data_IF_138690550397
#
_entry.id   IF_138690550397
#
_cell.length_a   1.000
_cell.length_b   1.000
_cell.length_c   1.000
_cell.angle_alpha   90.00
_cell.angle_beta   90.00
_cell.angle_gamma   90.00
#
_symmetry.space_group_name_H-M   'P 1'
#
loop_
_entity.id
_entity.type
_entity.pdbx_description
1 polymer ?
#
# COMPACT_ATOMS: atom_id res chain seq x y z
N UNK A 1 3.75 -7.05 21.64
CA UNK A 1 3.19 -6.54 22.31
C UNK A 1 2.96 -6.85 23.69
N UNK A 2 2.74 -7.70 24.25
CA UNK A 2 2.75 -7.96 25.84
C UNK A 2 4.44 -7.51 26.68
N UNK A 3 5.37 -7.99 25.96
CA UNK A 3 6.70 -7.73 25.94
C UNK A 3 6.97 -6.24 26.12
N UNK A 4 6.56 -5.34 25.05
CA UNK A 4 6.79 -4.06 25.07
C UNK A 4 6.14 -3.37 26.62
N UNK A 5 4.64 -3.92 26.33
CA UNK A 5 4.36 -3.02 27.94
C UNK A 5 5.10 -3.48 29.63
N UNK A 6 5.22 -4.93 29.09
CA UNK A 6 6.02 -5.60 30.25
C UNK A 6 7.73 -4.70 30.37
N UNK A 7 8.21 -4.15 29.27
CA UNK A 7 9.36 -3.16 29.60
C UNK A 7 8.99 -2.22 29.48
N UNK A 8 7.83 -1.73 29.58
CA UNK A 8 7.18 -0.15 30.27
C UNK A 8 7.15 -0.10 31.07
N UNK A 9 6.82 -1.34 31.76
CA UNK A 9 6.90 -1.09 33.38
C UNK A 9 8.12 -1.11 34.40
N UNK A 10 9.51 -2.11 33.96
CA UNK A 10 10.22 -2.41 34.18
C UNK A 10 11.18 -0.98 34.13
N UNK A 11 11.29 -0.53 32.77
CA UNK A 11 11.74 0.85 32.14
C UNK A 11 11.18 2.09 33.44
N UNK A 12 10.20 1.67 34.00
CA UNK A 12 9.16 2.98 34.32
C UNK A 12 9.08 3.87 33.75
N UNK A 13 8.42 3.62 32.42
CA UNK A 13 7.67 4.59 31.66
C UNK A 13 6.57 5.56 32.56
N UNK A 14 5.88 5.29 33.48
CA UNK A 14 4.80 6.12 34.04
C UNK A 14 5.58 7.25 34.60
N UNK A 15 6.77 6.93 35.19
CA UNK A 15 7.80 8.37 35.92
C UNK A 15 8.27 9.30 34.70
N UNK A 16 8.38 9.03 33.40
CA UNK A 16 8.42 9.93 32.24
C UNK A 16 7.44 10.75 32.18
N UNK A 17 6.18 10.08 31.96
CA UNK A 17 4.99 10.77 31.68
C UNK A 17 4.16 9.90 32.52
N UNK A 18 2.78 10.37 32.69
CA UNK A 18 1.76 9.43 32.92
C UNK A 18 0.44 9.15 31.91
N UNK A 19 1.22 9.78 30.94
CA UNK A 19 -0.10 9.87 29.79
C UNK A 19 0.62 9.11 28.37
N UNK A 20 0.46 8.32 27.61
CA UNK A 20 0.97 8.29 25.87
C UNK A 20 -0.56 8.87 25.23
N UNK A 21 0.15 9.41 24.11
CA UNK A 21 -0.68 9.64 23.24
C UNK A 21 -0.67 8.97 22.08
N UNK A 22 -1.56 7.84 21.58
CA UNK A 22 -1.41 6.79 21.00
C UNK A 22 -2.64 6.36 20.17
N UNK A 23 -2.79 5.87 19.12
CA UNK A 23 -3.70 5.86 17.85
C UNK A 23 -3.53 4.45 17.23
N UNK A 24 -4.95 4.29 16.20
CA UNK A 24 -4.75 2.95 15.68
C UNK A 24 -5.65 2.32 16.39
N UNK A 25 -6.20 0.72 16.01
CA UNK A 25 -6.71 -0.23 16.72
C UNK A 25 -6.16 -0.27 17.82
N UNK A 26 -4.92 -0.57 18.10
CA UNK A 26 -3.90 -1.24 19.28
C UNK A 26 -4.52 -0.31 20.58
N UNK A 27 -4.58 1.18 20.06
CA UNK A 27 -5.03 2.03 21.53
C UNK A 27 -6.10 1.52 22.23
N UNK A 28 -7.36 1.41 21.54
CA UNK A 28 -8.37 0.42 22.54
C UNK A 28 -7.88 -0.88 22.34
N UNK A 29 -7.38 -1.41 21.65
CA UNK A 29 -7.46 -3.16 22.23
C UNK A 29 -6.29 -2.99 23.26
N UNK A 30 -5.78 -2.45 23.56
CA UNK A 30 -5.09 -2.68 24.99
C UNK A 30 -4.41 -1.96 25.89
N UNK A 31 -5.30 -0.91 25.84
CA UNK A 31 -5.78 -0.13 26.87
C UNK A 31 -5.93 -0.11 28.39
N UNK A 32 -6.06 -1.43 28.94
CA UNK A 32 -6.88 -2.00 29.81
C UNK A 32 -5.39 -2.90 30.31
N UNK A 33 -4.11 -3.30 29.65
CA UNK A 33 -2.91 -3.83 29.44
C UNK A 33 -2.00 -2.51 29.88
N UNK A 34 -2.34 -1.87 29.45
CA UNK A 34 -1.15 -0.19 29.67
C UNK A 34 -1.38 0.06 31.06
N UNK A 35 -2.70 0.39 31.34
CA UNK A 35 -3.43 0.70 32.62
C UNK A 35 -2.49 -0.23 33.97
N UNK A 36 -2.90 -1.42 33.90
CA UNK A 36 -2.75 -2.59 34.55
C UNK A 36 -0.69 -2.77 34.55
N UNK A 37 -0.85 -3.38 33.87
CA UNK A 37 0.99 -3.57 33.54
C UNK A 37 1.89 -2.94 33.23
N UNK A 38 1.77 -1.42 32.50
CA UNK A 38 2.38 -0.64 32.36
C UNK A 38 2.15 0.41 33.09
N UNK A 39 1.55 0.94 34.31
CA UNK A 39 0.68 1.82 34.93
C UNK A 39 0.66 3.36 33.97
N UNK A 40 0.47 3.28 32.69
CA UNK A 40 0.11 4.09 31.91
C UNK A 40 -1.39 4.24 31.53
N UNK A 41 -1.68 5.99 30.96
CA UNK A 41 -2.76 6.17 30.77
C UNK A 41 -2.67 6.13 29.16
N UNK A 42 -3.61 5.92 28.51
CA UNK A 42 -3.71 6.29 26.93
C UNK A 42 -4.14 7.39 26.52
N UNK A 43 -4.03 8.39 26.06
CA UNK A 43 -4.79 9.40 25.20
C UNK A 43 -5.00 8.93 24.28
N UNK A 44 -5.84 7.94 23.42
CA UNK A 44 -6.67 7.81 22.51
C UNK A 44 -6.62 8.84 21.31
N UNK A 45 -6.04 8.29 20.17
CA UNK A 45 -6.53 9.16 19.05
C UNK A 45 -6.70 8.61 18.00
N UNK A 46 -7.90 9.31 17.36
CA UNK A 46 -8.27 8.60 15.88
C UNK A 46 -7.34 8.27 15.13
N UNK A 47 -6.95 7.13 14.35
CA UNK A 47 -6.33 6.72 13.61
C UNK A 47 -6.02 7.95 12.47
N UNK A 48 -7.04 8.28 11.37
CA UNK A 48 -6.85 8.42 10.13
C UNK A 48 -7.01 10.30 10.60
N UNK A 49 -7.56 10.63 11.70
CA UNK A 49 -7.25 12.09 11.98
C UNK A 49 -5.42 12.05 12.04
N UNK A 50 -4.95 11.29 13.33
CA UNK A 50 -3.78 11.22 13.43
C UNK A 50 -2.37 11.00 11.80
N UNK A 51 -3.25 10.20 10.40
CA UNK A 51 -2.35 9.90 9.55
C UNK A 51 -1.99 11.42 8.86
N UNK A 52 -3.45 12.57 8.78
CA UNK A 52 -3.43 13.56 7.65
C UNK A 52 -2.65 14.27 8.38
N UNK A 53 -2.77 14.69 9.48
CA UNK A 53 -2.08 15.59 10.75
C UNK A 53 -0.63 15.08 10.00
N UNK A 54 -0.24 13.87 10.62
CA UNK A 54 1.44 13.37 10.18
C UNK A 54 1.66 13.30 8.89
N UNK A 55 0.93 13.09 8.05
CA UNK A 55 1.65 13.43 6.38
C UNK A 55 1.43 14.87 6.04
N UNK A 56 0.88 15.58 6.71
CA UNK A 56 0.72 17.46 6.22
C UNK A 56 2.16 18.05 6.99
N UNK A 57 1.89 17.70 8.14
CA UNK A 57 3.47 18.22 9.35
C UNK A 57 4.86 17.53 8.81
N UNK A 58 4.66 16.20 8.01
CA UNK A 58 5.91 15.60 7.65
C UNK A 58 6.74 15.99 6.50
N UNK A 59 5.51 16.21 5.61
CA UNK A 59 5.68 17.34 4.00
C UNK A 59 6.32 18.58 4.55
N UNK A 60 5.33 19.39 5.43
CA UNK A 60 5.66 20.48 5.51
C UNK A 60 7.26 20.80 6.76
N UNK A 61 7.76 20.26 6.76
CA UNK A 61 9.05 19.49 7.50
C UNK A 61 10.46 19.69 6.61
N UNK A 62 10.00 18.66 5.41
CA UNK A 62 10.46 18.19 4.81
C UNK A 62 11.26 16.89 5.03
N UNK A 63 12.63 16.31 3.73
CA UNK A 63 13.26 14.97 4.51
C UNK A 63 14.64 15.62 4.28
N UNK A 64 15.39 16.09 5.81
CA UNK A 64 17.09 16.67 5.69
C UNK A 64 17.02 17.76 4.72
N UNK A 65 16.17 18.29 4.31
CA UNK A 65 16.79 19.39 3.36
C UNK A 65 15.86 18.96 1.78
N UNK A 66 15.41 17.25 1.40
CA UNK A 66 15.11 17.17 0.48
C UNK A 66 13.31 16.88 0.34
N UNK A 67 13.09 17.07 -0.64
CA UNK A 67 11.39 16.42 -0.86
C UNK A 67 11.00 15.46 -0.12
N UNK A 68 10.05 15.17 0.72
CA UNK A 68 9.25 14.61 1.54
C UNK A 68 8.38 12.88 0.27
N UNK A 69 7.84 14.16 -0.51
CA UNK A 69 7.05 13.57 -1.55
C UNK A 69 7.90 13.37 -3.09
N UNK A 70 7.33 11.95 -3.40
CA UNK A 70 7.80 11.76 -4.95
C UNK A 70 6.90 11.25 -5.67
N UNK A 71 7.36 10.87 -7.23
CA UNK A 71 7.04 10.39 -7.76
C UNK A 71 7.65 9.57 -9.20
N UNK A 72 7.47 8.46 -9.51
CA UNK A 72 7.94 7.69 -10.61
C UNK A 72 7.74 8.16 -11.80
N UNK A 73 8.96 8.33 -12.55
CA UNK A 73 8.67 8.98 -13.91
C UNK A 73 9.37 8.08 -14.62
N UNK A 74 8.40 7.28 -16.32
CA UNK A 74 8.27 6.75 -16.85
C UNK A 74 8.89 4.74 -15.84
N UNK A 75 7.15 4.75 -15.08
CA UNK A 75 7.65 3.67 -14.20
C UNK A 75 7.91 2.47 -14.65
N UNK A 76 7.67 1.92 -16.06
CA UNK A 76 7.73 0.63 -16.51
C UNK A 76 9.16 0.34 -17.16
N UNK A 77 10.12 1.34 -17.46
CA UNK A 77 11.25 1.55 -18.39
C UNK A 77 12.28 1.02 -16.92
N UNK A 78 13.13 0.35 -16.99
CA UNK A 78 13.74 0.00 -16.25
C UNK A 78 15.28 0.80 -16.37
N UNK A 79 15.56 1.48 -17.82
CA UNK A 79 16.41 2.32 -18.01
C UNK A 79 16.09 3.72 -17.81
N UNK A 80 14.99 4.05 -17.92
CA UNK A 80 14.27 5.26 -17.79
C UNK A 80 13.16 5.94 -16.68
N UNK A 81 13.20 4.63 -15.89
CA UNK A 81 12.31 5.13 -14.44
C UNK A 81 13.60 5.78 -13.35
N UNK A 82 12.58 7.38 -13.37
CA UNK A 82 13.08 7.98 -12.23
C UNK A 82 12.56 8.38 -11.32
N UNK A 83 12.87 8.09 -9.59
CA UNK A 83 12.11 8.79 -8.63
C UNK A 83 12.50 10.09 -8.60
N UNK A 84 11.50 11.01 -9.20
CA UNK A 84 11.85 12.63 -9.02
C UNK A 84 10.77 13.22 -7.69
N UNK A 85 11.57 14.11 -6.71
CA UNK A 85 10.49 14.88 -5.84
C UNK A 85 9.48 15.65 -6.63
N UNK A 86 8.53 15.55 -5.83
CA UNK A 86 7.01 16.20 -6.17
C UNK A 86 6.75 17.03 -4.55
N UNK A 87 6.49 18.55 -5.02
CA UNK A 87 6.18 19.72 -4.10
C UNK A 87 4.93 19.47 -4.09
N UNK A 88 4.56 19.03 -2.50
CA UNK A 88 3.08 18.85 -2.04
C UNK A 88 2.70 20.53 -1.67
N UNK A 89 3.12 21.60 -1.99
CA UNK A 89 2.47 23.03 -1.56
C UNK A 89 1.41 23.34 -2.39
N UNK A 90 0.06 23.51 -1.56
CA UNK A 90 -1.27 23.37 -1.53
C UNK A 90 -1.87 22.16 -1.98
N UNK A 91 -1.72 21.07 -1.28
CA UNK A 91 -1.75 19.90 -1.53
C UNK A 91 -3.32 19.35 -1.83
N UNK A 92 -4.45 19.94 -1.66
CA UNK A 92 -5.42 19.76 -1.58
C UNK A 92 -6.37 20.12 -2.75
N UNK A 93 -7.45 19.81 -3.24
CA UNK A 93 -7.92 18.04 -3.06
C UNK A 93 -6.40 17.27 -3.31
N UNK A 94 -6.53 16.16 -2.42
CA UNK A 94 -5.64 14.99 -2.84
C UNK A 94 -6.67 13.61 -2.31
N UNK A 95 -6.41 12.29 -3.12
CA UNK A 95 -6.69 11.13 -2.53
C UNK A 95 -5.65 10.50 -1.98
N UNK A 96 -5.82 10.16 -0.32
CA UNK A 96 -5.05 9.79 0.61
C UNK A 96 -4.97 8.20 0.03
N UNK A 97 -4.24 7.09 0.18
CA UNK A 97 -4.55 6.05 0.02
C UNK A 97 -3.21 5.03 1.06
N UNK A 98 -4.15 4.76 2.35
CA UNK A 98 -3.10 3.77 3.64
C UNK A 98 -3.49 2.36 3.57
N UNK A 99 -2.06 2.02 2.94
CA UNK A 99 -1.88 0.61 2.82
C UNK A 99 -1.06 -0.04 3.87
N UNK A 100 -2.00 -0.53 5.03
CA UNK A 100 -1.70 -1.46 6.11
C UNK A 100 -2.14 -2.58 5.62
N UNK A 101 -2.37 -3.56 7.46
CA UNK A 101 -3.11 -4.49 6.75
C UNK A 101 -3.91 -4.92 6.02
N UNK A 102 -4.88 -3.96 6.22
CA UNK A 102 -5.91 -3.61 5.24
C UNK A 102 -5.62 -2.22 4.38
N UNK A 103 -6.77 -1.73 3.67
CA UNK A 103 -6.88 0.14 2.73
C UNK A 103 -7.43 0.50 3.05
N UNK A 104 -7.53 1.90 3.82
CA UNK A 104 -8.38 2.79 4.03
C UNK A 104 -7.76 4.23 2.60
N UNK A 105 -9.06 4.44 2.24
CA UNK A 105 -9.12 5.86 1.38
C UNK A 105 -9.52 6.83 1.41
N UNK A 106 -8.92 7.91 1.21
CA UNK A 106 -9.50 9.06 1.95
C UNK A 106 -9.68 10.35 0.76
N UNK A 107 -10.87 10.68 0.57
CA UNK A 107 -10.32 12.19 0.02
C UNK A 107 -10.33 13.57 0.79
N UNK A 108 -9.12 14.17 1.06
CA UNK A 108 -8.36 15.35 1.55
C UNK A 108 -8.81 16.39 1.13
N UNK A 109 -9.60 16.93 1.69
CA UNK A 109 -9.73 18.75 0.64
C UNK A 109 -9.51 19.52 1.63
N UNK A 110 -9.32 19.80 2.91
CA UNK A 110 -8.55 20.31 3.46
C UNK A 110 -8.00 19.99 4.83
N UNK A 111 -7.27 20.66 5.58
CA UNK A 111 -6.29 20.26 7.04
C UNK A 111 -7.56 19.39 7.92
N UNK A 112 -8.50 19.62 7.83
CA UNK A 112 -9.73 19.43 9.06
C UNK A 112 -10.79 19.40 8.00
N UNK A 113 -10.91 19.12 6.95
CA UNK A 113 -12.35 18.59 6.10
C UNK A 113 -11.72 17.29 4.87
N UNK A 114 -11.73 15.94 5.51
CA UNK A 114 -11.56 15.09 5.23
C UNK A 114 -12.98 13.83 4.86
N UNK A 115 -12.42 13.09 4.48
CA UNK A 115 -13.97 11.98 4.17
C UNK A 115 -13.34 10.28 4.25
N UNK A 116 -13.27 9.61 4.91
CA UNK A 116 -13.41 8.02 4.22
C UNK A 116 -13.93 7.83 3.54
N UNK A 117 -13.63 7.71 1.90
CA UNK A 117 -14.30 7.27 0.83
C UNK A 117 -14.66 5.77 0.71
N UNK A 118 -13.94 5.05 1.17
CA UNK A 118 -13.68 3.63 0.94
C UNK A 118 -12.67 2.54 1.38
N UNK A 119 -12.76 1.89 1.54
CA UNK A 119 -11.84 0.85 2.04
C UNK A 119 -11.77 -0.34 1.63
N UNK A 120 -10.08 -1.45 1.34
CA UNK A 120 -10.92 -2.70 0.87
C UNK A 120 -10.15 -3.46 1.92
N UNK A 121 -10.08 -4.69 2.09
CA UNK A 121 -9.63 -5.46 3.16
C UNK A 121 -8.92 -6.18 2.15
N UNK A 122 -8.45 -6.43 1.04
CA UNK A 122 -7.68 -6.71 0.41
C UNK A 122 -6.15 -5.31 0.51
N UNK A 123 -5.27 -5.80 1.11
CA UNK A 123 -4.41 -4.73 0.83
C UNK A 123 -3.26 -5.69 1.81
N UNK A 124 -1.94 -4.93 2.48
CA UNK A 124 -0.67 -5.85 2.64
C UNK A 124 -0.88 -7.17 3.58
N UNK A 125 -1.67 -7.43 4.45
CA UNK A 125 -1.62 -8.61 5.43
C UNK A 125 -2.47 -9.53 4.76
N UNK A 126 -3.11 -9.25 3.63
CA UNK A 126 -3.67 -10.14 2.16
C UNK A 126 -2.46 -10.87 1.80
N UNK A 127 -1.72 -9.36 1.14
CA UNK A 127 -0.48 -10.24 0.31
C UNK A 127 0.25 -11.01 1.10
N UNK A 128 0.68 -10.57 2.74
CA UNK A 128 1.43 -11.48 3.04
C UNK A 128 0.89 -12.80 3.53
N UNK A 129 -0.30 -12.43 4.79
CA UNK A 129 -0.77 -14.00 4.87
C UNK A 129 -0.94 -14.70 3.34
N UNK A 130 -1.30 -14.81 2.62
CA UNK A 130 -1.37 -15.22 0.84
C UNK A 130 -0.05 -15.60 0.84
N UNK A 131 0.97 -15.17 0.40
CA UNK A 131 2.47 -15.45 0.58
C UNK A 131 3.08 -16.50 1.51
N UNK A 132 2.47 -16.33 2.88
CA UNK A 132 3.20 -17.40 4.25
C UNK A 132 2.63 -18.67 3.39
N UNK A 133 1.05 -18.75 3.09
CA UNK A 133 0.25 -19.96 3.13
C UNK A 133 0.79 -20.49 1.51
N UNK A 134 0.99 -20.07 0.53
CA UNK A 134 1.50 -20.59 -0.89
C UNK A 134 2.89 -20.70 -1.35
N UNK A 135 4.02 -20.05 -0.18
CA UNK A 135 5.52 -20.14 -0.25
C UNK A 135 5.94 -20.33 1.14
N UNK A 136 5.26 -20.69 1.79
CA UNK A 136 5.62 -20.94 3.12
C UNK A 136 7.10 -19.55 3.57
N UNK A 137 7.14 -18.64 3.26
CA UNK A 137 7.73 -17.48 3.58
C UNK A 137 7.14 -17.28 4.81
N UNK A 138 8.12 -16.81 5.88
CA UNK A 138 7.93 -16.41 7.38
C UNK A 138 8.25 -14.87 7.80
N UNK A 139 8.51 -14.43 6.57
CA UNK A 139 8.98 -12.59 6.83
C UNK A 139 8.51 -11.62 5.93
N UNK A 140 8.20 -10.35 5.86
CA UNK A 140 7.37 -9.78 4.75
C UNK A 140 8.85 -9.24 3.88
N UNK A 141 9.69 -9.41 4.72
CA UNK A 141 10.88 -9.02 3.63
C UNK A 141 11.52 -10.39 2.55
N UNK A 142 11.18 -11.68 2.93
CA UNK A 142 11.39 -12.92 2.20
C UNK A 142 10.55 -13.02 1.09
N UNK A 143 8.42 -12.24 1.60
CA UNK A 143 8.05 -12.82 0.48
C UNK A 143 8.34 -11.45 -0.72
N UNK A 144 8.65 -10.47 -0.08
CA UNK A 144 9.02 -9.36 -1.56
C UNK A 144 10.27 -9.91 -2.13
N UNK A 145 11.04 -10.94 -1.57
CA UNK A 145 12.72 -11.27 -1.76
C UNK A 145 11.92 -12.00 -3.21
N UNK A 146 11.14 -13.18 -3.11
CA UNK A 146 10.73 -14.55 -3.88
C UNK A 146 9.93 -13.43 -4.92
N UNK A 147 8.75 -12.27 -4.38
CA UNK A 147 8.37 -11.83 -5.72
C UNK A 147 8.70 -11.08 -6.71
N UNK A 148 10.28 -10.78 -5.96
CA UNK A 148 11.29 -9.87 -6.97
C UNK A 148 12.03 -11.00 -8.22
N UNK A 149 11.93 -12.49 -7.85
CA UNK A 149 12.14 -13.37 -8.50
C UNK A 149 11.28 -14.30 -9.47
N UNK A 150 10.21 -14.05 -9.38
CA UNK A 150 8.99 -14.82 -10.20
C UNK A 150 8.21 -13.81 -11.47
N UNK A 151 7.79 -14.47 -12.07
CA UNK A 151 6.47 -14.30 -13.21
C UNK A 151 5.50 -14.89 -12.89
N UNK A 152 4.76 -13.91 -12.49
CA UNK A 152 2.94 -13.62 -12.87
C UNK A 152 2.63 -14.74 -13.52
N UNK A 153 2.91 -14.04 -14.68
CA UNK A 153 2.08 -14.70 -16.24
C UNK A 153 2.17 -15.85 -16.33
N UNK A 154 3.09 -16.66 -15.56
CA UNK A 154 2.76 -18.75 -15.71
C UNK A 154 1.40 -18.25 -14.47
N UNK A 155 1.52 -17.78 -13.93
CA UNK A 155 0.20 -18.33 -12.52
C UNK A 155 -1.15 -17.19 -13.52
N UNK A 156 -0.88 -16.01 -13.65
CA UNK A 156 -2.23 -15.34 -14.47
C UNK A 156 -2.44 -16.03 -15.48
N UNK A 157 -4.10 -15.60 -15.83
CA UNK A 157 -4.60 -15.97 -16.93
C UNK A 157 -4.42 -14.56 -17.55
N UNK A 158 -3.96 -14.31 -18.78
CA UNK A 158 -4.12 -12.72 -19.46
C UNK A 158 -5.09 -12.80 -20.64
N UNK A 159 -5.09 -11.91 -21.13
CA UNK A 159 -5.88 -11.30 -22.21
C UNK A 159 -5.78 -11.48 -23.75
N UNK A 160 -4.65 -12.12 -23.76
CA UNK A 160 -3.79 -12.89 -24.92
C UNK A 160 -4.41 -14.38 -24.70
N UNK A 161 -4.29 -15.30 -23.72
CA UNK A 161 -4.54 -16.74 -23.25
C UNK A 161 -5.97 -16.80 -23.56
N UNK A 162 -6.96 -15.77 -23.67
CA UNK A 162 -8.43 -16.22 -24.11
C UNK A 162 -8.61 -15.75 -25.26
N UNK A 163 -8.31 -14.57 -26.09
CA UNK A 163 -8.41 -13.47 -27.07
C UNK A 163 -7.61 -14.31 -28.34
N UNK A 164 -6.10 -14.96 -28.11
CA UNK A 164 -4.87 -15.25 -28.63
C UNK A 164 -4.14 -13.35 -29.07
N UNK A 165 -4.57 -12.53 -28.86
CA UNK A 165 -3.68 -11.41 -28.76
C UNK A 165 -4.36 -9.94 -27.93
N UNK A 166 -5.38 -9.00 -28.51
CA UNK A 166 -5.39 -7.60 -27.84
C UNK A 166 -7.13 -8.43 -28.07
N UNK A 167 -8.15 -7.62 -26.59
CA UNK A 167 -9.50 -6.84 -26.51
C UNK A 167 -9.84 -5.96 -27.52
N UNK A 168 -9.81 -5.85 -28.77
CA UNK A 168 -9.71 -4.53 -29.60
C UNK A 168 -10.88 -3.70 -28.87
N UNK A 169 -12.28 -4.37 -29.19
CA UNK A 169 -13.26 -3.69 -28.97
C UNK A 169 -13.46 -2.58 -27.38
N UNK A 170 -12.65 -3.31 -26.45
CA UNK A 170 -12.23 -2.03 -25.67
C UNK A 170 -11.35 -2.08 -25.36
N UNK A 171 -10.47 -2.14 -25.46
CA UNK A 171 -8.95 -1.81 -25.47
C UNK A 171 -7.61 -2.23 -24.65
N UNK A 172 -8.32 -3.52 -24.07
CA UNK A 172 -7.88 -4.49 -23.41
C UNK A 172 -6.58 -5.11 -23.91
N UNK A 173 -5.22 -4.78 -23.95
CA UNK A 173 -4.42 -5.39 -24.34
C UNK A 173 -4.33 -6.60 -24.22
N UNK A 174 -3.15 -7.43 -25.02
CA UNK A 174 -2.95 -8.91 -24.69
C UNK A 174 -2.21 -9.36 -23.14
N UNK A 175 -1.35 -8.51 -23.27
CA UNK A 175 -0.49 -8.34 -21.88
C UNK A 175 -1.12 -7.95 -20.26
N UNK A 176 -2.32 -7.71 -20.38
CA UNK A 176 -3.19 -7.48 -19.25
C UNK A 176 -3.54 -8.48 -18.70
N UNK A 177 -3.67 -8.52 -17.25
CA UNK A 177 -4.24 -9.68 -16.80
C UNK A 177 -5.81 -9.85 -16.65
N UNK A 178 -6.51 -10.82 -17.44
CA UNK A 178 -7.84 -11.03 -17.29
C UNK A 178 -8.34 -11.68 -16.03
N UNK A 179 -7.67 -12.43 -15.47
CA UNK A 179 -7.83 -13.37 -14.43
C UNK A 179 -6.91 -13.61 -13.44
N UNK A 180 -6.31 -12.81 -12.62
CA UNK A 180 -5.41 -13.18 -11.55
C UNK A 180 -5.61 -14.78 -10.95
N UNK A 181 -4.34 -15.37 -11.02
CA UNK A 181 -4.13 -16.52 -10.53
C UNK A 181 -5.01 -17.86 -11.88
N UNK A 182 -5.85 -17.45 -12.69
CA UNK A 182 -6.57 -18.01 -13.25
C UNK A 182 -5.95 -19.45 -14.16
N UNK A 183 -4.53 -19.46 -14.56
CA UNK A 183 -4.11 -20.51 -14.69
C UNK A 183 -3.99 -21.37 -14.08
N UNK A 184 -3.83 -21.42 -12.63
CA UNK A 184 -3.98 -22.08 -11.11
C UNK A 184 -5.09 -23.78 -11.03
N UNK A 185 -5.96 -23.42 -11.97
CA UNK A 185 -6.53 -24.37 -12.52
C UNK A 185 -6.83 -25.25 -12.67
N UNK A 186 -5.74 -25.50 -13.79
CA UNK A 186 -5.09 -26.85 -14.37
C UNK A 186 -3.91 -27.21 -13.42
N UNK A 187 -3.98 -28.61 -13.11
CA UNK A 187 -3.62 -29.01 -12.53
C UNK A 187 -1.50 -29.01 -13.20
N UNK A 188 -1.35 -28.86 -14.57
CA UNK A 188 -0.24 -29.39 -15.35
C UNK A 188 0.38 -27.49 -15.05
N UNK A 189 -0.28 -26.83 -14.69
CA UNK A 189 0.06 -25.77 -14.65
C UNK A 189 0.60 -25.23 -13.14
N UNK A 190 -0.34 -25.60 -12.34
CA UNK A 190 0.00 -25.77 -10.73
C UNK A 190 1.69 -26.50 -10.52
N UNK A 191 1.49 -27.79 -11.08
CA UNK A 191 3.04 -28.22 -11.01
C UNK A 191 4.34 -27.53 -11.56
N UNK A 192 3.92 -26.91 -12.61
CA UNK A 192 5.01 -25.93 -13.29
C UNK A 192 5.72 -24.68 -12.85
N UNK A 193 4.66 -23.84 -11.31
CA UNK A 193 4.79 -22.62 -11.41
C UNK A 193 5.94 -22.44 -9.99
N UNK A 194 6.95 -22.15 -9.67
CA UNK A 194 7.48 -21.93 -8.44
C UNK A 194 7.15 -20.90 -7.57
N UNK A 195 7.27 -21.00 -6.51
CA UNK A 195 7.19 -20.31 -5.08
C UNK A 195 7.19 -18.90 -5.76
N UNK A 196 8.50 -18.18 -6.15
CA UNK A 196 8.62 -17.25 -6.55
C UNK A 196 7.39 -16.40 -7.79
N UNK A 197 6.90 -17.56 -8.53
CA UNK A 197 6.23 -17.11 -9.33
C UNK A 197 4.87 -16.73 -8.61
N UNK A 198 4.16 -17.36 -7.71
CA UNK A 198 3.28 -17.74 -6.88
C UNK A 198 3.11 -16.01 -5.91
N UNK A 199 4.57 -15.90 -5.51
CA UNK A 199 4.65 -14.69 -4.24
C UNK A 199 4.16 -13.34 -5.52
N UNK A 200 5.26 -13.30 -6.98
CA UNK A 200 4.74 -12.48 -7.65
C UNK A 200 3.49 -12.38 -7.97
N UNK A 201 2.78 -13.05 -8.47
CA UNK A 201 1.26 -13.05 -9.25
C UNK A 201 0.68 -12.17 -7.31
N UNK A 202 0.98 -12.96 -6.77
CA UNK A 202 0.21 -12.41 -5.22
C UNK A 202 0.44 -10.63 -5.07
N UNK A 203 1.50 -10.52 -5.31
CA UNK A 203 2.11 -8.80 -5.31
C UNK A 203 1.16 -8.51 -6.16
N UNK A 204 1.47 -8.81 -7.83
CA UNK A 204 0.62 -7.84 -8.91
C UNK A 204 -0.81 -8.02 -8.67
N UNK A 205 -1.47 -8.85 -7.75
CA UNK A 205 -2.69 -8.77 -7.82
C UNK A 205 -3.67 -8.00 -6.89
N UNK A 206 -2.44 -8.18 -5.82
CA UNK A 206 -3.25 -6.91 -4.61
C UNK A 206 -2.60 -5.12 -4.63
N UNK A 207 -1.44 -5.26 -5.47
CA UNK A 207 -1.27 -3.82 -5.89
C UNK A 207 -2.13 -3.43 -6.76
N UNK A 208 -2.26 -4.18 -8.15
CA UNK A 208 -3.40 -3.63 -8.84
C UNK A 208 -4.73 -3.38 -8.96
N UNK A 209 -5.43 -4.48 -7.61
CA UNK A 209 -6.83 -4.67 -7.59
C UNK A 209 -6.60 -2.72 -6.16
N UNK A 210 -5.65 -2.26 -5.75
CA UNK A 210 -5.87 -1.44 -4.99
C UNK A 210 -5.62 0.10 -5.84
N UNK A 211 -4.64 -0.03 -6.70
CA UNK A 211 -4.71 0.80 -7.80
C UNK A 211 -6.04 1.26 -8.41
N UNK A 212 -6.46 0.03 -9.21
CA UNK A 212 -7.78 0.05 -9.48
C UNK A 212 -9.09 0.64 -8.94
N UNK A 213 -9.08 0.43 -7.68
CA UNK A 213 -9.97 1.36 -6.49
C UNK A 213 -9.45 2.24 -6.67
N UNK A 214 -8.11 2.51 -6.17
CA UNK A 214 -8.14 4.27 -6.46
C UNK A 214 -8.13 4.91 -7.38
N UNK A 215 -7.92 4.79 -8.55
CA UNK A 215 -8.37 5.25 -9.76
C UNK A 215 -9.54 5.18 -9.91
N UNK A 216 -10.79 4.52 -9.47
CA UNK A 216 -11.89 4.51 -9.52
C UNK A 216 -12.50 6.26 -8.74
N UNK A 217 -12.03 5.72 -7.39
CA UNK A 217 -12.67 6.98 -5.58
C UNK A 217 -11.65 8.21 -6.86
N UNK A 218 -10.54 8.40 -7.69
CA UNK A 218 -10.16 9.47 -8.03
C UNK A 218 -10.77 10.14 -8.95
N UNK A 219 -11.37 9.30 -10.02
CA UNK A 219 -11.87 9.54 -11.02
C UNK A 219 -13.34 10.42 -10.17
N UNK A 220 -14.38 9.47 -9.99
CA UNK A 220 -15.71 9.96 -8.88
C UNK A 220 -15.45 10.98 -7.99
N UNK A 221 -14.02 11.78 -7.38
CA UNK A 221 -13.73 12.34 -6.52
C UNK A 221 -13.27 13.69 -7.14
N UNK A 222 -13.48 13.64 -8.58
CA UNK A 222 -12.42 14.70 -9.37
C UNK A 222 -10.65 14.87 -8.88
N UNK A 223 -10.34 14.20 -8.17
CA UNK A 223 -9.02 14.28 -7.42
C UNK A 223 -8.20 13.29 -8.52
N UNK A 224 -6.98 14.37 -8.83
CA UNK A 224 -5.71 13.88 -9.87
C UNK A 224 -4.72 13.72 -9.06
N UNK A 225 -4.43 13.55 -8.07
CA UNK A 225 -3.06 13.54 -7.23
C UNK A 225 -3.66 12.69 -5.95
N UNK A 226 -2.94 10.96 -5.90
CA UNK A 226 -2.68 10.08 -5.49
C UNK A 226 -1.99 9.64 -4.60
N UNK A 227 -2.00 10.11 -3.29
CA UNK A 227 -0.84 10.05 -2.35
C UNK A 227 -1.26 8.34 -1.94
N UNK A 228 -0.23 7.49 -1.95
CA UNK A 228 0.18 6.05 -1.53
C UNK A 228 1.04 6.14 0.25
N UNK A 229 0.35 5.41 0.71
CA UNK A 229 1.27 5.57 2.25
C UNK A 229 1.00 4.08 3.05
N UNK A 230 1.59 3.75 3.87
CA UNK A 230 1.05 2.88 4.52
C UNK A 230 2.86 1.07 4.15
N UNK A 231 3.00 0.59 5.45
CA UNK A 231 4.07 -0.05 5.66
C UNK A 231 4.17 -1.45 4.29
N UNK A 232 3.17 -1.58 4.05
CA UNK A 232 2.64 -2.34 2.47
C UNK A 232 4.00 -1.99 1.31
N UNK A 233 4.34 -0.42 0.94
CA UNK A 233 5.43 0.10 0.44
C UNK A 233 6.79 0.35 0.94
N UNK A 234 6.94 -0.08 1.96
CA UNK A 234 8.33 -0.31 2.37
C UNK A 234 9.50 -1.16 2.07
N UNK A 235 10.02 -1.06 1.29
CA UNK A 235 11.36 -1.51 0.37
C UNK A 235 10.46 -2.41 -1.31
N UNK A 236 9.40 -1.53 -1.43
CA UNK A 236 8.85 -2.39 -2.17
C UNK A 236 8.64 -0.94 -3.29
N UNK A 237 9.58 -0.87 -3.87
CA UNK A 237 9.65 -0.62 -5.57
C UNK A 237 8.58 -0.98 -6.58
N UNK A 238 9.15 -2.46 -6.29
CA UNK A 238 8.13 -3.12 -7.60
C UNK A 238 6.40 -2.40 -7.48
N UNK A 239 6.05 -2.55 -6.45
CA UNK A 239 4.32 -2.32 -6.01
C UNK A 239 3.98 -0.82 -6.14
N UNK A 240 5.30 0.30 -6.07
CA UNK A 240 5.09 1.73 -5.96
C UNK A 240 4.99 2.14 -7.36
N UNK A 241 6.10 1.19 -8.29
CA UNK A 241 6.17 1.70 -9.65
C UNK A 241 4.89 0.78 -10.01
N UNK A 242 4.56 -0.33 -10.25
CA UNK A 242 3.19 -1.03 -10.82
C UNK A 242 2.07 0.19 -10.68
N UNK A 243 2.06 0.63 -9.36
CA UNK A 243 1.16 1.56 -8.86
C UNK A 243 0.69 3.22 -9.92
N UNK A 244 2.03 3.64 -9.78
CA UNK A 244 2.41 5.06 -10.92
C UNK A 244 1.98 3.94 -12.32
N UNK A 245 2.27 2.97 -12.74
CA UNK A 245 2.16 2.62 -14.43
C UNK A 245 0.65 2.09 -13.98
N UNK A 246 -0.34 1.86 -13.02
CA UNK A 246 -1.76 1.64 -13.22
C UNK A 246 -2.43 2.92 -13.33
N UNK A 247 -1.75 3.70 -12.49
CA UNK A 247 -2.77 5.21 -12.28
C UNK A 247 -2.53 5.78 -13.71
N UNK A 248 -1.35 6.01 -14.29
CA UNK A 248 -1.20 6.76 -15.34
C UNK A 248 -1.51 5.73 -16.67
N UNK A 249 -1.48 5.02 -16.99
CA UNK A 249 -2.06 4.02 -18.02
C UNK A 249 -3.44 4.04 -18.39
N UNK A 250 -4.14 3.65 -16.96
CA UNK A 250 -5.57 3.67 -17.44
C UNK A 250 -5.85 4.76 -17.23
N UNK A 251 -5.69 6.03 -17.06
CA UNK A 251 -6.04 7.23 -16.82
C UNK A 251 -6.26 8.24 -18.10
N UNK A 252 -4.85 7.42 -18.92
CA UNK A 252 -4.31 8.44 -20.06
C UNK A 252 -3.57 9.45 -19.78
N UNK A 253 -2.80 9.49 -18.41
CA UNK A 253 -2.31 10.40 -17.43
C UNK A 253 -2.70 11.58 -17.11
N UNK A 254 -4.21 11.21 -17.01
CA UNK A 254 -5.13 11.64 -15.90
C UNK A 254 -4.64 11.97 -14.39
N UNK A 255 -4.12 11.28 -13.83
CA UNK A 255 -3.95 10.80 -12.31
C UNK A 255 -2.48 10.32 -12.23
N UNK A 256 -1.74 11.16 -11.18
CA UNK A 256 -0.68 11.13 -10.82
C UNK A 256 -0.67 10.02 -9.51
N UNK A 257 0.19 9.41 -9.50
CA UNK A 257 0.61 8.41 -7.83
C UNK A 257 1.53 9.07 -7.36
N UNK A 258 1.99 9.55 -5.88
CA UNK A 258 2.34 9.81 -5.37
C UNK A 258 2.68 8.98 -4.29
N UNK A 259 4.06 9.32 -3.26
CA UNK A 259 4.59 8.04 -2.91
C UNK A 259 5.41 9.52 -1.66
N UNK A 260 5.72 9.04 0.06
CA UNK A 260 6.05 9.79 0.84
C UNK A 260 7.58 8.57 1.18
N UNK A 261 8.35 9.18 1.50
CA UNK A 261 9.46 9.13 2.11
C UNK A 261 9.01 7.84 3.62
N UNK A 262 8.62 8.64 4.43
CA UNK A 262 7.93 8.19 5.39
C UNK A 262 6.48 7.99 5.46
N UNK A 263 6.69 6.65 4.73
CA UNK A 263 4.97 5.87 4.16
C UNK A 263 4.70 5.00 5.46
#
# INVERSE_FOLDING_TARGET
MPAFIQMGSEKHFSSLHTTLCATGGGAYKFEQDFRTVGDLQLCKLDELDCLVKGVLYIDSVGFNGDSECYYFENPTDSEKCQKLPFNLENPYPLLLVNIGSGVSILAVYSKDNYKRVTGTSLGGGTFFGLCCLLTGCSTFEEALEMASLGDSTKVDKLVRDIYGGDYERFGLPGWAVASSFGNMMSKEKRESVSKEDLARATLITITNNIGSIARMCALNENINRVVFVGNFLRINTISMRLLAYALDYWSKGQLKALFLEHE
#
